data_IF_035454962622
#
_entry.id   IF_035454962622
#
_cell.length_a   1.000
_cell.length_b   1.000
_cell.length_c   1.000
_cell.angle_alpha   90.00
_cell.angle_beta   90.00
_cell.angle_gamma   90.00
#
_symmetry.space_group_name_H-M   'P 1'
#
loop_
_entity.id
_entity.type
_entity.pdbx_description
1 polymer ?
#
# COMPACT_ATOMS: atom_id res chain seq x y z
N UNK A 1 -6.38 9.96 -10.62
CA UNK A 1 -6.42 8.33 -10.88
C UNK A 1 -6.12 7.38 -9.85
N UNK A 2 -6.32 5.90 -9.78
CA UNK A 2 -6.84 5.17 -8.53
C UNK A 2 -5.68 4.05 -8.94
N UNK A 3 -4.67 3.43 -7.95
CA UNK A 3 -4.00 2.27 -8.19
C UNK A 3 -4.17 1.26 -6.82
N UNK A 4 -4.48 -0.31 -7.24
CA UNK A 4 -4.46 -0.57 -6.21
C UNK A 4 -3.64 -1.85 -6.21
N UNK A 5 -2.98 -1.79 -4.70
CA UNK A 5 -1.88 -3.01 -4.86
C UNK A 5 -2.17 -4.49 -4.16
N UNK A 6 -1.55 -5.62 -4.67
CA UNK A 6 -2.22 -6.77 -4.13
C UNK A 6 -1.31 -7.70 -3.94
N UNK A 7 -1.89 -8.20 -3.03
CA UNK A 7 -1.02 -9.72 -2.40
C UNK A 7 -1.84 -10.85 -1.70
N UNK A 8 -1.35 -11.75 -0.69
CA UNK A 8 -2.41 -12.77 -1.04
C UNK A 8 -2.97 -12.11 0.56
N UNK A 9 -2.20 -11.85 1.80
CA UNK A 9 -3.43 -11.37 2.96
C UNK A 9 -2.96 -10.13 3.65
N UNK A 10 -2.56 -8.91 2.63
CA UNK A 10 -2.61 -7.27 2.91
C UNK A 10 -1.71 -7.38 3.90
N UNK A 11 -0.86 -8.13 4.54
CA UNK A 11 0.10 -7.39 5.83
C UNK A 11 1.78 -7.51 5.19
N UNK A 12 2.30 -7.37 4.28
CA UNK A 12 3.59 -7.42 4.02
C UNK A 12 3.69 -6.88 2.70
N UNK A 13 3.80 -7.66 1.11
CA UNK A 13 3.97 -6.81 0.19
C UNK A 13 3.08 -5.77 -0.12
N UNK A 14 1.56 -5.80 -0.39
CA UNK A 14 0.75 -4.90 -0.66
C UNK A 14 0.89 -3.39 -0.09
N UNK A 15 0.53 -3.29 1.64
CA UNK A 15 0.47 -2.22 2.24
C UNK A 15 1.86 -1.55 1.79
N UNK A 16 3.36 -2.76 2.15
CA UNK A 16 4.34 -1.73 1.97
C UNK A 16 4.34 -0.73 0.39
N UNK A 17 3.88 -1.91 -0.50
CA UNK A 17 3.96 -1.30 -1.69
C UNK A 17 2.85 0.34 -1.77
N UNK A 18 1.99 0.20 -1.04
CA UNK A 18 1.01 1.82 -0.88
C UNK A 18 2.10 2.56 -0.71
N UNK A 19 2.50 2.35 0.95
CA UNK A 19 3.42 3.43 1.37
C UNK A 19 4.59 4.22 0.84
N UNK A 20 5.10 3.12 -0.15
CA UNK A 20 6.28 3.35 -0.90
C UNK A 20 5.69 4.02 -2.27
N UNK A 21 4.82 4.07 -2.71
CA UNK A 21 3.87 4.44 -4.29
C UNK A 21 3.56 5.33 -3.76
N UNK A 22 2.81 6.08 -2.13
CA UNK A 22 2.32 7.06 -1.71
C UNK A 22 3.43 8.01 -1.62
N UNK A 23 4.64 7.61 -1.37
CA UNK A 23 6.04 8.85 -0.55
C UNK A 23 6.27 9.17 -2.22
N UNK A 24 6.33 8.50 -3.13
CA UNK A 24 7.16 8.23 -4.10
C UNK A 24 5.83 9.66 -5.00
N UNK A 25 4.62 9.31 -5.07
CA UNK A 25 3.58 10.05 -6.07
C UNK A 25 3.57 12.06 -5.04
N UNK A 26 3.94 11.62 -3.52
CA UNK A 26 3.74 12.84 -3.07
C UNK A 26 4.89 13.73 -2.95
N UNK A 27 5.90 13.04 -3.68
CA UNK A 27 7.52 13.68 -3.92
C UNK A 27 7.44 14.64 -5.34
N UNK A 28 6.38 13.97 -6.12
CA UNK A 28 6.14 14.35 -7.50
C UNK A 28 5.02 15.61 -7.27
N UNK A 29 5.11 16.90 -7.92
CA UNK A 29 4.28 17.93 -7.97
C UNK A 29 3.32 18.06 -8.66
N UNK A 30 3.83 17.04 -9.71
CA UNK A 30 2.41 16.84 -11.27
C UNK A 30 1.33 15.78 -10.32
N UNK A 31 1.75 14.63 -9.95
CA UNK A 31 0.96 13.21 -9.27
C UNK A 31 0.41 13.60 -8.27
N UNK A 32 1.15 14.55 -6.71
CA UNK A 32 0.64 14.90 -5.29
C UNK A 32 -1.07 15.16 -5.90
N UNK A 33 -1.63 14.93 -4.38
CA UNK A 33 -2.94 15.25 -5.14
C UNK A 33 -3.84 14.35 -6.00
N UNK A 34 -3.36 14.10 -6.98
CA UNK A 34 -3.78 13.54 -8.28
C UNK A 34 -4.24 12.11 -8.80
N UNK A 35 -3.81 11.61 -8.37
CA UNK A 35 -3.19 9.87 -7.92
C UNK A 35 -3.72 9.19 -6.40
N UNK A 36 -4.37 8.58 -6.50
CA UNK A 36 -4.92 7.78 -5.02
C UNK A 36 -4.09 6.28 -4.60
N UNK A 37 -3.43 5.99 -4.20
CA UNK A 37 -3.04 4.09 -3.82
C UNK A 37 -3.65 3.54 -2.36
N UNK A 38 -3.97 2.70 -2.61
CA UNK A 38 -4.58 1.71 -1.62
C UNK A 38 -3.62 0.35 -1.76
N UNK A 39 -3.88 -0.56 -1.20
CA UNK A 39 -3.75 -2.07 -0.78
C UNK A 39 -4.99 -2.64 -0.36
N UNK A 40 -4.76 -4.18 -0.61
CA UNK A 40 -5.93 -5.15 -0.48
C UNK A 40 -4.88 -6.62 -1.19
N UNK A 41 -5.98 -7.42 -0.22
CA UNK A 41 -5.30 -8.90 -0.18
C UNK A 41 -6.66 -9.25 -1.43
N UNK A 42 -6.29 -10.52 -1.52
CA UNK A 42 -7.10 -12.24 -2.25
C UNK A 42 -7.54 -12.68 -1.00
N UNK A 43 -7.26 -13.21 0.13
CA UNK A 43 -7.52 -13.46 1.29
C UNK A 43 -7.53 -12.86 2.15
N UNK A 44 -8.81 -13.36 3.24
CA UNK A 44 -9.48 -12.68 4.27
C UNK A 44 -9.03 -12.69 5.37
N UNK A 45 -7.85 -13.72 5.78
CA UNK A 45 -7.41 -14.36 6.76
C UNK A 45 -6.64 -13.38 7.70
N UNK A 46 -6.09 -12.47 7.54
CA UNK A 46 -5.95 -11.24 7.73
C UNK A 46 -6.47 -9.90 8.08
N UNK A 47 -7.56 -10.37 7.96
CA UNK A 47 -8.04 -8.72 6.98
C UNK A 47 -8.46 -8.14 8.57
N UNK A 48 -8.16 -6.86 9.19
CA UNK A 48 -8.14 -5.96 10.18
C UNK A 48 -7.05 -6.01 10.71
N UNK A 49 -6.49 -6.95 10.41
CA UNK A 49 -4.87 -6.48 10.96
C UNK A 49 -3.89 -5.57 10.15
N UNK A 50 -3.00 -5.18 10.94
CA UNK A 50 -1.55 -4.44 10.95
C UNK A 50 -0.84 -4.74 9.78
N UNK A 51 -0.08 -3.86 9.32
CA UNK A 51 0.92 -4.13 8.31
C UNK A 51 1.81 -4.85 9.29
N UNK A 52 2.69 -5.85 8.82
CA UNK A 52 3.75 -6.93 9.36
C UNK A 52 4.88 -6.07 10.10
N UNK A 53 5.19 -6.39 11.01
CA UNK A 53 6.58 -5.33 11.43
C UNK A 53 7.32 -5.41 10.70
N UNK A 54 8.27 -6.28 10.05
CA UNK A 54 9.72 -6.23 9.13
C UNK A 54 9.02 -5.28 8.22
N UNK A 55 8.10 -4.98 7.70
CA UNK A 55 7.26 -4.36 6.39
C UNK A 55 7.15 -3.06 6.92
N UNK A 56 6.75 -2.36 7.83
CA UNK A 56 6.56 -1.66 8.68
C UNK A 56 7.59 -0.86 9.11
N UNK A 57 9.13 -1.75 8.92
CA UNK A 57 10.04 -0.78 9.81
C UNK A 57 11.07 -0.22 8.66
N UNK A 58 10.73 -0.47 7.06
CA UNK A 58 11.48 -0.37 6.12
C UNK A 58 10.63 1.07 5.83
#
# INVERSE_FOLDING_TARGET
>A
MRILTLCHGNICRSPLAEVLIEAAINADPLLAGRVAVSSAGTSSEHAGEGMHENSAAI
#
